data_IF_773240916137
#
_entry.id   IF_773240916137
#
_cell.length_a   1.000
_cell.length_b   1.000
_cell.length_c   1.000
_cell.angle_alpha   90.00
_cell.angle_beta   90.00
_cell.angle_gamma   90.00
#
_symmetry.space_group_name_H-M   'P 1'
#
loop_
_entity.id
_entity.type
_entity.pdbx_description
1 polymer ?
#
# COMPACT_ATOMS: atom_id res chain seq x y z
N UNK A 1 -21.10 29.55 -25.91
CA UNK A 1 -21.00 29.31 -23.84
C UNK A 1 -20.19 28.40 -24.08
N UNK A 2 -18.89 28.16 -23.43
CA UNK A 2 -18.19 26.86 -23.25
C UNK A 2 -18.01 26.85 -21.61
N UNK A 3 -18.60 25.70 -21.08
CA UNK A 3 -18.94 25.56 -19.95
C UNK A 3 -17.42 24.64 -19.07
N UNK A 4 -16.35 26.05 -18.71
CA UNK A 4 -15.06 24.63 -18.26
C UNK A 4 -15.46 24.24 -17.23
N UNK A 5 -15.53 22.67 -16.95
CA UNK A 5 -15.82 21.66 -15.83
C UNK A 5 -14.06 21.67 -15.20
N UNK A 6 -13.66 22.59 -13.92
CA UNK A 6 -12.85 22.33 -13.40
C UNK A 6 -13.44 20.92 -12.14
N UNK A 7 -12.46 20.08 -12.78
CA UNK A 7 -12.71 19.10 -11.54
C UNK A 7 -11.46 19.29 -10.53
N UNK A 8 -11.77 19.47 -9.45
CA UNK A 8 -10.59 19.83 -8.42
C UNK A 8 -10.81 18.04 -8.23
N UNK A 9 -9.58 17.42 -8.64
CA UNK A 9 -9.08 16.34 -7.65
C UNK A 9 -8.34 16.73 -6.34
N UNK A 10 -9.46 16.18 -5.28
CA UNK A 10 -8.70 16.61 -3.91
C UNK A 10 -8.35 14.58 -3.50
N UNK A 11 -6.90 14.87 -3.64
CA UNK A 11 -5.64 13.59 -3.04
C UNK A 11 -5.68 13.92 -1.40
N UNK A 12 -7.22 12.83 -0.71
CA UNK A 12 -6.81 12.27 0.39
C UNK A 12 -5.76 11.15 0.63
N UNK A 13 -4.40 11.71 1.16
CA UNK A 13 -4.04 11.26 2.09
C UNK A 13 -4.76 10.91 3.90
N UNK A 14 -5.90 10.13 3.42
CA UNK A 14 -6.67 9.77 4.57
C UNK A 14 -5.55 8.39 4.91
N UNK A 15 -4.81 8.69 5.94
CA UNK A 15 -3.95 7.92 7.04
C UNK A 15 -5.18 8.15 7.98
N UNK A 16 -5.95 6.90 7.68
CA UNK A 16 -6.77 6.42 9.33
C UNK A 16 -6.66 6.45 10.35
N UNK A 17 -6.31 7.25 11.02
CA UNK A 17 -5.99 7.12 12.52
C UNK A 17 -6.97 7.25 13.32
N UNK A 18 -7.42 6.43 14.10
CA UNK A 18 -8.96 6.45 14.84
C UNK A 18 -8.10 7.34 16.26
N UNK A 19 -9.08 8.10 16.73
CA UNK A 19 -8.72 8.79 17.50
C UNK A 19 -10.01 8.57 18.28
N UNK A 20 -9.90 7.33 19.36
CA UNK A 20 -10.61 7.51 20.51
C UNK A 20 -10.85 8.69 21.67
N UNK A 21 -11.33 9.61 21.87
CA UNK A 21 -10.99 10.49 22.96
C UNK A 21 -12.92 10.62 23.42
N UNK A 22 -13.11 9.71 24.63
CA UNK A 22 -14.45 10.54 25.63
C UNK A 22 -14.19 11.54 26.08
N UNK A 23 -15.21 12.50 25.91
CA UNK A 23 -15.89 13.05 27.54
C UNK A 23 -17.14 13.81 27.29
N UNK A 24 -18.20 13.97 27.91
CA UNK A 24 -19.12 15.18 28.04
C UNK A 24 -19.90 15.27 27.30
N UNK A 25 -21.58 15.26 27.77
CA UNK A 25 -22.83 15.83 28.16
C UNK A 25 -23.05 16.70 27.10
N UNK A 26 -24.61 16.21 26.45
CA UNK A 26 -25.42 17.15 26.22
C UNK A 26 -26.34 17.52 24.78
N UNK A 27 -27.47 17.25 24.78
CA UNK A 27 -28.87 17.31 24.17
C UNK A 27 -29.12 17.47 22.81
N UNK A 28 -29.34 16.34 22.21
CA UNK A 28 -30.09 16.80 20.77
C UNK A 28 -30.33 17.44 19.34
N UNK A 29 -30.68 16.51 18.45
CA UNK A 29 -31.01 16.88 17.48
C UNK A 29 -30.25 17.53 16.35
N UNK A 30 -29.61 16.46 15.24
CA UNK A 30 -30.05 16.09 14.03
C UNK A 30 -29.58 14.89 13.26
N UNK A 31 -30.21 14.18 12.42
CA UNK A 31 -29.61 12.70 12.08
C UNK A 31 -28.95 13.37 10.49
N UNK A 32 -27.38 13.42 10.82
CA UNK A 32 -26.41 13.21 9.96
C UNK A 32 -26.21 11.40 9.80
N UNK A 33 -26.02 11.12 8.64
CA UNK A 33 -26.23 9.62 8.03
C UNK A 33 -24.36 9.60 8.67
N UNK A 34 -24.52 8.67 9.51
CA UNK A 34 -22.93 8.24 9.76
C UNK A 34 -22.77 6.89 9.14
N UNK A 35 -21.40 7.50 8.44
CA UNK A 35 -20.56 6.55 7.98
C UNK A 35 -20.36 5.05 9.20
N UNK A 36 -20.29 3.96 8.84
CA UNK A 36 -19.62 3.00 9.97
C UNK A 36 -18.49 3.12 9.78
N UNK A 37 -17.81 3.51 10.94
CA UNK A 37 -16.68 3.58 11.26
C UNK A 37 -16.26 2.10 11.55
N UNK A 38 -15.89 0.97 10.74
CA UNK A 38 -15.96 -0.54 10.58
C UNK A 38 -14.78 -0.60 12.23
N UNK A 39 -15.36 -0.93 13.05
CA UNK A 39 -15.09 -1.47 14.55
C UNK A 39 -14.37 -2.98 13.78
N UNK A 40 -13.03 -3.22 13.40
CA UNK A 40 -12.51 -4.47 13.13
C UNK A 40 -12.10 -4.84 14.47
N UNK A 41 -13.25 -5.68 15.01
CA UNK A 41 -12.89 -6.43 15.64
C UNK A 41 -11.66 -7.55 15.73
N UNK A 42 -10.45 -7.37 16.26
CA UNK A 42 -9.18 -7.72 16.46
C UNK A 42 -9.34 -9.41 16.12
N UNK A 43 -9.83 -10.18 14.79
CA UNK A 43 -9.40 -11.73 14.30
C UNK A 43 -8.26 -11.79 15.06
N UNK A 44 -7.92 -12.53 15.89
CA UNK A 44 -6.95 -13.08 16.24
C UNK A 44 -6.18 -13.68 15.22
N UNK A 45 -4.86 -13.42 14.34
CA UNK A 45 -4.42 -13.75 13.19
C UNK A 45 -3.88 -15.54 13.26
N UNK A 46 -4.43 -16.29 12.46
CA UNK A 46 -3.68 -17.65 12.50
C UNK A 46 -2.47 -17.77 12.11
N UNK A 47 -2.24 -19.00 13.19
CA UNK A 47 -0.50 -19.41 13.23
C UNK A 47 -0.57 -20.17 12.16
N UNK A 48 -0.03 -19.65 11.23
CA UNK A 48 0.53 -20.68 9.98
C UNK A 48 1.61 -21.67 10.30
N UNK A 49 2.22 -21.50 10.97
CA UNK A 49 2.93 -22.72 11.30
C UNK A 49 1.77 -24.24 12.10
N UNK A 50 0.68 -23.84 12.34
CA UNK A 50 0.06 -24.79 12.88
C UNK A 50 -1.57 -25.20 11.62
N UNK A 51 -1.37 -24.67 10.96
CA UNK A 51 -2.03 -25.40 9.44
C UNK A 51 -1.32 -26.01 8.86
N UNK A 52 -2.42 -27.08 8.48
CA UNK A 52 -1.97 -28.01 7.08
C UNK A 52 -2.26 -26.81 5.92
N UNK A 53 -1.00 -26.98 4.95
CA UNK A 53 -1.10 -26.64 3.71
C UNK A 53 -0.99 -27.67 2.72
N UNK A 54 -1.89 -28.27 1.89
CA UNK A 54 -1.72 -29.28 0.81
C UNK A 54 -1.08 -28.46 -0.32
N UNK A 55 -0.09 -29.18 -0.97
CA UNK A 55 0.61 -28.53 -2.10
C UNK A 55 -0.22 -28.95 -3.73
N UNK A 56 -1.09 -29.72 -3.55
CA UNK A 56 -2.23 -29.93 -4.68
C UNK A 56 -2.78 -30.50 -4.66
N UNK A 57 -4.07 -30.26 -5.52
CA UNK A 57 -5.47 -31.06 -5.51
C UNK A 57 -5.92 -31.33 -6.53
N UNK A 58 -6.49 -32.57 -6.92
CA UNK A 58 -7.18 -33.15 -7.97
C UNK A 58 -8.58 -32.24 -8.04
N UNK A 59 -9.30 -31.46 -7.00
CA UNK A 59 -10.09 -30.55 -7.20
C UNK A 59 -9.91 -29.39 -8.02
N UNK A 60 -8.32 -28.79 -7.98
CA UNK A 60 -7.75 -27.36 -8.50
C UNK A 60 -8.37 -27.33 -9.60
N UNK A 61 -9.01 -26.14 -9.95
CA UNK A 61 -9.03 -25.15 -11.83
C UNK A 61 -8.03 -25.64 -12.43
N UNK A 62 -8.24 -25.63 -13.88
CA UNK A 62 -7.24 -25.20 -14.69
C UNK A 62 -7.28 -24.36 -14.99
N UNK A 63 -5.80 -23.33 -14.64
CA UNK A 63 -5.44 -21.70 -15.33
C UNK A 63 -5.03 -21.70 -16.54
N UNK A 64 -5.59 -21.10 -17.22
CA UNK A 64 -4.47 -20.66 -18.41
C UNK A 64 -3.16 -19.44 -17.90
N UNK A 65 -2.67 -19.20 -19.20
CA UNK A 65 -1.75 -18.04 -18.71
C UNK A 65 -2.63 -16.57 -18.84
N UNK A 66 -2.13 -15.79 -18.24
CA UNK A 66 -2.44 -14.58 -18.69
C UNK A 66 -1.94 -14.04 -19.42
N UNK A 67 -3.14 -12.99 -20.21
CA UNK A 67 -2.85 -12.08 -21.62
C UNK A 67 -2.41 -10.52 -21.26
N UNK A 68 -2.61 -9.60 -21.97
CA UNK A 68 -1.86 -8.52 -21.24
C UNK A 68 -3.78 -7.76 -21.57
N UNK A 69 -3.32 -6.93 -19.97
CA UNK A 69 -5.39 -6.62 -19.49
C UNK A 69 -6.13 -7.30 -19.73
N UNK A 70 -5.81 -8.71 -19.19
CA UNK A 70 -6.95 -9.76 -18.80
C UNK A 70 -6.51 -10.79 -18.11
N UNK A 71 -7.45 -10.93 -17.18
CA UNK A 71 -7.38 -12.37 -16.45
C UNK A 71 -7.16 -12.86 -17.05
N UNK A 72 -6.55 -14.59 -16.72
CA UNK A 72 -6.30 -15.98 -16.81
C UNK A 72 -7.76 -16.59 -16.92
N UNK A 73 -7.77 -17.03 -18.21
CA UNK A 73 -8.99 -18.07 -18.26
C UNK A 73 -9.05 -19.55 -17.20
N UNK A 74 -10.65 -19.75 -16.65
CA UNK A 74 -10.55 -20.64 -15.82
C UNK A 74 -11.44 -21.54 -15.70
N UNK A 75 -10.88 -22.94 -15.89
CA UNK A 75 -11.93 -24.56 -16.34
C UNK A 75 -11.96 -25.22 -15.00
N UNK A 76 -13.24 -25.30 -14.81
CA UNK A 76 -13.02 -25.91 -13.09
C UNK A 76 -13.71 -27.32 -13.73
N UNK A 77 -13.46 -28.03 -12.62
CA UNK A 77 -13.38 -29.65 -12.64
C UNK A 77 -15.12 -30.15 -12.28
N UNK A 78 -16.17 -30.35 -13.14
CA UNK A 78 -17.13 -30.47 -13.48
C UNK A 78 -17.52 -31.18 -11.88
N UNK A 79 -18.17 -30.64 -10.86
CA UNK A 79 -18.90 -31.47 -9.51
C UNK A 79 -17.77 -31.56 -8.44
N UNK A 80 -16.30 -30.91 -8.80
CA UNK A 80 -15.25 -31.24 -7.61
C UNK A 80 -15.87 -30.18 -6.55
N UNK A 81 -15.53 -30.76 -5.41
CA UNK A 81 -15.55 -30.16 -4.34
C UNK A 81 -14.47 -29.02 -3.44
N UNK A 82 -14.88 -28.06 -3.08
CA UNK A 82 -13.50 -27.29 -2.58
C UNK A 82 -13.07 -27.87 -1.71
N UNK A 83 -11.29 -27.40 -1.78
CA UNK A 83 -10.65 -28.32 -0.85
C UNK A 83 -10.95 -27.31 0.44
N UNK A 84 -10.70 -28.46 1.87
CA UNK A 84 -11.08 -27.85 2.65
C UNK A 84 -9.94 -27.45 4.26
N UNK A 85 -8.54 -27.74 3.34
CA UNK A 85 -7.47 -27.10 3.63
C UNK A 85 -6.92 -25.85 2.67
N UNK A 86 -5.83 -25.16 3.50
CA UNK A 86 -5.78 -24.06 2.34
C UNK A 86 -4.28 -24.96 1.11
N UNK A 87 -4.80 -24.66 0.41
CA UNK A 87 -3.66 -25.44 -0.68
C UNK A 87 -3.46 -24.67 -1.82
N UNK A 88 -1.77 -24.25 -1.76
CA UNK A 88 -0.79 -23.72 -2.73
C UNK A 88 0.27 -24.38 -3.34
N UNK A 89 -0.50 -24.84 -4.42
CA UNK A 89 -0.03 -25.28 -5.55
C UNK A 89 1.14 -24.22 -6.45
N UNK A 90 2.52 -24.70 -6.86
CA UNK A 90 3.74 -23.91 -7.45
C UNK A 90 3.59 -24.49 -9.01
N UNK A 91 2.78 -23.55 -10.02
CA UNK A 91 2.82 -24.09 -11.00
C UNK A 91 4.20 -23.57 -11.62
N UNK A 92 5.47 -22.26 -11.39
CA UNK A 92 6.62 -21.92 -11.66
C UNK A 92 7.22 -21.85 -11.04
N UNK A 93 8.09 -22.43 -10.49
CA UNK A 93 9.20 -21.88 -9.20
C UNK A 93 10.10 -20.42 -9.58
N UNK A 94 10.05 -19.76 -8.63
CA UNK A 94 11.24 -18.59 -8.80
C UNK A 94 12.13 -18.75 -8.61
N UNK A 95 13.06 -18.08 -8.38
CA UNK A 95 14.81 -17.59 -7.45
C UNK A 95 14.69 -16.64 -7.00
N UNK A 96 14.00 -15.55 -6.43
CA UNK A 96 14.43 -14.27 -6.27
C UNK A 96 13.96 -14.49 -4.44
N UNK A 97 13.55 -13.25 -3.84
CA UNK A 97 13.85 -13.03 -2.37
C UNK A 97 12.91 -14.11 -2.05
N UNK A 98 12.91 -14.64 -1.09
CA UNK A 98 11.75 -15.33 0.13
C UNK A 98 11.09 -14.60 0.49
N UNK A 99 9.73 -14.49 0.54
CA UNK A 99 8.49 -14.11 1.49
C UNK A 99 8.43 -14.20 2.94
N UNK A 100 9.26 -13.27 3.01
CA UNK A 100 9.00 -13.33 4.77
C UNK A 100 7.73 -12.50 5.74
N UNK A 101 7.43 -13.27 6.82
CA UNK A 101 6.24 -12.64 7.77
C UNK A 101 6.16 -11.55 7.88
N UNK A 102 7.00 -10.42 7.40
CA UNK A 102 6.37 -8.77 7.72
C UNK A 102 6.59 -8.07 6.16
N UNK A 103 6.85 -9.66 5.37
CA UNK A 103 6.92 -8.74 3.74
C UNK A 103 5.81 -7.87 3.34
N UNK A 104 6.25 -6.84 2.57
CA UNK A 104 5.20 -5.93 1.65
C UNK A 104 5.41 -6.91 0.47
N UNK A 105 4.39 -7.72 -0.49
CA UNK A 105 4.66 -8.69 -1.50
C UNK A 105 3.95 -7.42 -2.61
N UNK A 106 4.28 -7.61 -3.74
CA UNK A 106 4.17 -7.16 -5.28
C UNK A 106 3.35 -8.09 -6.04
N UNK A 107 2.52 -8.40 -6.70
CA UNK A 107 1.63 -9.50 -7.10
C UNK A 107 0.69 -9.09 -8.46
N UNK A 108 1.22 -9.59 -9.47
CA UNK A 108 -0.44 -10.04 -10.58
C UNK A 108 -0.70 -11.13 -10.33
N UNK A 109 -2.29 -11.08 -10.24
CA UNK A 109 -3.13 -11.68 -9.56
C UNK A 109 -4.52 -11.55 -9.91
N UNK A 110 -5.25 -12.62 -10.13
CA UNK A 110 -6.60 -13.12 -10.50
C UNK A 110 -6.96 -13.70 -9.21
N UNK A 111 -8.30 -13.06 -8.52
CA UNK A 111 -9.43 -13.93 -7.46
C UNK A 111 -10.54 -14.61 -8.27
N UNK A 112 -11.29 -15.27 -7.94
CA UNK A 112 -12.85 -16.58 -8.21
C UNK A 112 -12.99 -16.96 -7.07
N UNK A 113 -14.45 -16.37 -7.11
CA UNK A 113 -15.06 -17.63 -6.33
C UNK A 113 -15.06 -18.86 -6.64
N UNK A 114 -14.95 -20.04 -5.51
CA UNK A 114 -15.15 -21.50 -5.67
C UNK A 114 -16.32 -22.06 -7.17
N UNK A 115 -16.09 -22.08 -8.16
CA UNK A 115 -16.67 -22.27 -9.38
C UNK A 115 -17.69 -21.72 -10.19
N UNK A 116 -16.62 -20.03 -10.04
CA UNK A 116 -17.33 -18.79 -10.56
C UNK A 116 -16.28 -18.76 -12.09
N UNK A 117 -17.05 -18.62 -13.51
CA UNK A 117 -16.28 -18.20 -14.48
C UNK A 117 -15.69 -16.76 -14.36
N UNK A 118 -16.28 -15.96 -13.14
CA UNK A 118 -15.86 -14.47 -13.01
C UNK A 118 -14.93 -14.17 -11.69
N UNK A 119 -14.24 -13.24 -12.23
CA UNK A 119 -13.21 -12.49 -10.97
C UNK A 119 -14.41 -11.77 -10.36
N UNK A 120 -13.35 -11.79 -9.45
CA UNK A 120 -14.03 -10.89 -8.59
C UNK A 120 -13.21 -9.61 -8.29
N UNK A 121 -11.86 -10.10 -8.35
CA UNK A 121 -10.51 -8.82 -8.43
C UNK A 121 -9.72 -9.89 -9.36
N UNK A 122 -8.77 -8.39 -10.07
CA UNK A 122 -7.67 -8.95 -10.54
C UNK A 122 -6.83 -7.35 -11.43
N UNK A 123 -5.54 -8.26 -10.58
CA UNK A 123 -5.03 -6.88 -11.26
C UNK A 123 -4.30 -6.86 -12.87
N UNK A 124 -4.20 -8.30 -13.29
CA UNK A 124 -4.13 -8.03 -14.64
C UNK A 124 -5.27 -6.85 -15.53
N UNK A 125 -6.31 -7.23 -15.12
CA UNK A 125 -7.55 -5.92 -15.87
C UNK A 125 -6.99 -5.08 -15.44
N UNK A 126 -6.02 -4.57 -13.83
CA UNK A 126 -5.60 -3.16 -13.89
C UNK A 126 -4.77 -2.70 -14.52
N UNK A 127 -3.76 -3.76 -15.12
CA UNK A 127 -2.68 -3.64 -15.86
C UNK A 127 -1.48 -3.14 -15.47
N UNK A 128 -1.27 -3.64 -14.09
CA UNK A 128 -0.12 -3.81 -12.74
C UNK A 128 -0.67 -4.56 -11.84
N UNK A 129 0.79 -5.32 -11.48
CA UNK A 129 0.77 -5.04 -9.94
C UNK A 129 0.57 -4.81 -8.87
N UNK A 130 -0.36 -5.25 -7.73
CA UNK A 130 -0.45 -4.79 -6.65
C UNK A 130 0.40 -5.19 -5.63
N UNK A 131 0.54 -4.26 -4.76
CA UNK A 131 1.44 -4.34 -3.54
C UNK A 131 0.76 -4.33 -2.43
N UNK A 132 1.21 -5.29 -1.14
CA UNK A 132 0.23 -5.85 -0.18
C UNK A 132 1.35 -5.50 1.03
N UNK A 133 0.94 -5.48 2.36
CA UNK A 133 1.82 -5.62 3.59
C UNK A 133 0.97 -7.29 3.24
N UNK A 134 1.50 -8.35 3.79
CA UNK A 134 1.66 -9.25 4.33
C UNK A 134 0.54 -9.89 5.99
N UNK A 135 0.94 -8.45 6.80
CA UNK A 135 0.27 -8.16 7.99
C UNK A 135 -1.59 -7.49 7.67
N UNK A 136 -1.98 -7.02 6.26
CA UNK A 136 -2.86 -6.64 6.04
C UNK A 136 -3.72 -7.67 4.97
N UNK A 137 -3.61 -8.71 4.46
CA UNK A 137 -4.37 -9.52 3.83
C UNK A 137 -4.79 -10.33 4.41
N UNK A 138 -6.23 -11.50 3.80
CA UNK A 138 -6.70 -12.66 4.52
C UNK A 138 -5.46 -13.51 4.58
N UNK A 139 -5.93 -14.26 5.89
CA UNK A 139 -5.13 -15.48 6.31
C UNK A 139 -4.36 -16.55 5.11
N UNK A 140 -5.19 -16.60 4.16
CA UNK A 140 -4.88 -17.74 3.19
C UNK A 140 -3.96 -17.30 2.42
N UNK A 141 -4.35 -15.68 2.16
CA UNK A 141 -2.78 -15.26 1.39
C UNK A 141 -1.40 -15.13 1.90
N UNK A 142 -1.87 -14.81 3.52
CA UNK A 142 -0.54 -14.39 4.39
C UNK A 142 0.19 -15.51 4.56
N UNK A 143 -0.38 -16.90 5.08
CA UNK A 143 -0.02 -18.23 5.03
C UNK A 143 0.83 -19.14 3.81
N UNK A 144 0.02 -18.63 2.92
CA UNK A 144 -0.17 -19.76 1.45
C UNK A 144 0.96 -18.93 0.32
N UNK A 145 1.58 -17.59 1.12
CA UNK A 145 2.62 -16.85 0.31
C UNK A 145 4.17 -16.93 1.00
N UNK A 146 4.22 -17.57 2.58
CA UNK A 146 5.13 -17.13 3.53
C UNK A 146 5.82 -18.59 2.59
N UNK A 147 7.71 -17.84 3.00
CA UNK A 147 8.42 -18.71 2.33
C UNK A 147 8.54 -19.16 0.67
N UNK A 148 7.63 -18.24 -0.36
CA UNK A 148 7.51 -18.62 -1.24
C UNK A 148 8.64 -17.21 -2.24
N UNK A 149 9.30 -17.66 -3.55
CA UNK A 149 9.79 -16.92 -3.60
C UNK A 149 9.43 -15.54 -5.02
N UNK A 150 10.13 -14.53 -5.12
CA UNK A 150 9.62 -13.91 -6.36
C UNK A 150 9.73 -14.36 -7.37
N UNK A 151 9.18 -14.50 -8.24
CA UNK A 151 9.37 -15.24 -9.86
C UNK A 151 7.90 -17.04 -9.77
N UNK A 152 7.63 -17.01 -8.78
CA UNK A 152 7.03 -18.09 -8.14
C UNK A 152 5.68 -17.76 -9.11
N UNK A 153 4.98 -18.49 -9.34
CA UNK A 153 3.78 -18.37 -10.11
C UNK A 153 2.92 -19.48 -9.34
N UNK A 154 1.55 -19.19 -8.52
CA UNK A 154 0.72 -19.74 -7.80
C UNK A 154 -0.60 -19.96 -7.69
N UNK A 155 -1.10 -20.97 -8.11
CA UNK A 155 -2.40 -21.53 -7.35
C UNK A 155 -2.63 -21.43 -6.14
N UNK A 156 -3.32 -20.84 -5.46
CA UNK A 156 -3.75 -21.06 -4.33
C UNK A 156 -5.22 -21.07 -4.17
N UNK A 157 -6.05 -22.23 -3.19
CA UNK A 157 -7.35 -22.69 -2.74
C UNK A 157 -7.39 -22.03 -1.27
N UNK A 158 -8.24 -20.98 -1.06
CA UNK A 158 -8.21 -20.70 0.29
C UNK A 158 -9.33 -20.93 0.86
N UNK A 159 -9.99 -21.46 1.41
CA UNK A 159 -11.60 -22.09 2.57
C UNK A 159 -11.59 -20.60 3.00
N UNK A 160 -13.11 -20.80 2.80
CA UNK A 160 -13.68 -19.61 3.56
C UNK A 160 -13.46 -18.89 5.05
N UNK A 161 -13.04 -19.95 5.88
CA UNK A 161 -12.53 -19.42 7.39
C UNK A 161 -11.15 -18.88 7.37
N UNK A 162 -10.32 -19.08 6.17
CA UNK A 162 -9.01 -18.62 5.85
C UNK A 162 -9.07 -16.74 4.96
N UNK A 163 -10.28 -16.85 4.52
CA UNK A 163 -10.80 -15.99 3.69
C UNK A 163 -11.76 -15.04 4.35
N UNK A 164 -12.67 -14.24 3.66
CA UNK A 164 -13.95 -13.73 3.88
C UNK A 164 -14.92 -14.47 4.93
N UNK A 165 -14.68 -15.31 4.97
CA UNK A 165 -15.80 -16.70 5.66
C UNK A 165 -17.05 -16.68 5.07
N UNK A 166 -17.79 -17.69 5.52
CA UNK A 166 -19.37 -18.12 4.16
C UNK A 166 -20.08 -16.98 4.52
N UNK A 167 -20.40 -15.90 5.48
CA UNK A 167 -21.10 -14.92 5.43
C UNK A 167 -20.20 -13.59 5.73
N UNK A 168 -19.36 -13.36 4.92
CA UNK A 168 -18.70 -12.05 5.23
C UNK A 168 -19.63 -11.02 5.67
N UNK A 169 -18.83 -10.23 6.81
CA UNK A 169 -19.46 -8.76 7.49
C UNK A 169 -19.70 -7.72 6.35
N UNK A 170 -18.71 -7.41 5.74
CA UNK A 170 -18.79 -6.29 4.36
C UNK A 170 -19.43 -7.27 3.14
N UNK A 171 -20.93 -6.78 2.90
CA UNK A 171 -21.77 -7.55 1.63
C UNK A 171 -20.93 -7.67 0.24
N UNK A 172 -20.25 -6.74 0.53
CA UNK A 172 -19.12 -6.72 -1.20
C UNK A 172 -17.83 -7.73 -1.55
N UNK A 173 -17.82 -7.76 -0.04
CA UNK A 173 -16.75 -9.44 0.31
C UNK A 173 -16.56 -10.45 -0.54
N UNK A 174 -16.09 -11.39 -1.34
CA UNK A 174 -16.44 -12.75 -1.98
C UNK A 174 -16.43 -13.73 -0.77
N UNK A 175 -17.73 -14.24 -0.88
CA UNK A 175 -17.88 -15.54 0.33
C UNK A 175 -17.61 -16.73 0.39
N UNK A 176 -17.39 -17.56 0.98
CA UNK A 176 -17.16 -18.79 0.71
C UNK A 176 -15.06 -19.23 0.33
N UNK A 177 -15.35 -20.15 0.02
CA UNK A 177 -14.22 -20.68 -0.88
C UNK A 177 -13.27 -19.99 -1.81
N UNK A 178 -12.36 -19.26 -2.08
CA UNK A 178 -11.72 -18.23 -3.12
C UNK A 178 -10.34 -19.64 -3.66
N UNK A 179 -10.26 -19.13 -5.08
CA UNK A 179 -9.04 -19.31 -5.69
C UNK A 179 -8.34 -18.29 -6.81
N UNK A 180 -7.30 -18.28 -6.26
CA UNK A 180 -6.19 -17.25 -6.84
C UNK A 180 -5.26 -17.76 -7.82
N UNK A 181 -5.01 -17.13 -8.97
CA UNK A 181 -3.69 -16.87 -9.40
C UNK A 181 -2.75 -16.17 -9.40
N UNK A 182 -1.54 -16.19 -8.96
CA UNK A 182 -0.66 -15.23 -8.40
C UNK A 182 0.70 -15.31 -8.82
N UNK A 183 1.26 -14.18 -9.38
CA UNK A 183 2.67 -14.00 -9.90
C UNK A 183 3.71 -13.51 -8.77
N UNK A 184 4.25 -13.99 -7.92
CA UNK A 184 4.87 -12.85 -7.32
C UNK A 184 5.96 -12.24 -8.25
N UNK A 185 6.07 -10.93 -7.90
CA UNK A 185 7.08 -10.19 -9.00
C UNK A 185 7.90 -8.96 -8.09
N UNK A 186 7.50 -9.42 -6.68
CA UNK A 186 8.62 -8.48 -5.57
C UNK A 186 8.41 -8.89 -4.16
N UNK A 187 9.16 -8.73 -3.10
CA UNK A 187 9.22 -8.81 -2.04
C UNK A 187 9.95 -8.22 -1.05
N UNK A 188 9.74 -7.31 -0.13
CA UNK A 188 10.57 -6.72 0.48
C UNK A 188 10.00 -6.52 1.99
N UNK A 189 11.13 -6.93 3.03
CA UNK A 189 10.51 -6.58 4.30
C UNK A 189 10.83 -5.62 4.85
N UNK A 190 10.15 -5.22 5.84
CA UNK A 190 10.00 -3.99 6.85
C UNK A 190 11.31 -2.97 6.97
N UNK A 191 12.54 -4.24 6.97
CA UNK A 191 13.97 -3.86 7.42
C UNK A 191 14.42 -3.58 5.98
N UNK A 192 14.26 -3.75 4.94
CA UNK A 192 14.73 -3.52 3.80
C UNK A 192 13.92 -2.01 3.18
N UNK A 193 12.68 -2.31 3.58
CA UNK A 193 11.50 -0.29 2.79
C UNK A 193 12.52 0.25 4.32
N UNK A 194 12.64 0.26 5.28
CA UNK A 194 13.69 1.24 6.35
C UNK A 194 14.60 1.63 6.14
N UNK A 195 15.23 0.70 5.76
CA UNK A 195 16.93 1.07 5.01
C UNK A 195 17.00 1.37 3.63
N UNK A 196 15.82 1.86 3.04
CA UNK A 196 15.95 2.23 1.53
C UNK A 196 17.30 2.94 1.15
N UNK A 197 17.40 4.17 2.20
CA UNK A 197 18.06 5.69 1.27
C UNK A 197 19.38 5.52 2.36
N UNK A 198 19.55 3.89 2.80
CA UNK A 198 21.20 3.78 3.35
C UNK A 198 22.49 4.07 2.97
N UNK A 199 22.17 3.96 1.27
CA UNK A 199 23.36 4.02 0.09
C UNK A 199 23.04 5.60 -0.73
N UNK A 200 22.63 6.12 -0.60
CA UNK A 200 22.05 6.83 -1.33
C UNK A 200 23.38 8.18 -0.87
N UNK A 201 23.35 8.68 -2.43
CA UNK A 201 24.45 10.01 -2.27
C UNK A 201 23.45 11.87 -1.97
N UNK A 202 24.07 11.89 -0.76
CA UNK A 202 23.58 13.58 -0.90
C UNK A 202 23.83 14.45 -1.96
N UNK A 203 22.43 15.00 -2.50
CA UNK A 203 22.70 16.03 -3.19
C UNK A 203 23.44 17.24 -3.24
N UNK A 204 24.34 17.79 -3.59
CA UNK A 204 24.63 19.27 -3.78
C UNK A 204 23.73 20.18 -3.80
N UNK A 205 23.94 21.19 -2.64
CA UNK A 205 23.16 22.29 -2.48
C UNK A 205 21.75 21.87 -1.94
N UNK A 206 21.03 20.90 -1.69
CA UNK A 206 20.06 20.20 -1.48
C UNK A 206 19.78 20.28 0.27
N UNK A 207 20.75 20.47 0.83
CA UNK A 207 20.28 21.23 2.21
C UNK A 207 19.94 22.71 2.42
N UNK A 208 21.51 23.44 1.72
CA UNK A 208 21.04 24.90 1.36
C UNK A 208 19.40 25.52 0.75
N UNK A 209 19.34 24.41 0.12
CA UNK A 209 17.46 25.22 -0.14
C UNK A 209 16.61 24.63 0.86
N UNK A 210 17.31 23.58 1.20
CA UNK A 210 15.98 23.38 3.02
C UNK A 210 15.90 24.51 3.30
N UNK A 211 17.23 24.89 4.08
CA UNK A 211 17.43 25.63 5.29
C UNK A 211 16.91 26.92 4.68
N UNK A 212 17.00 27.82 2.87
CA UNK A 212 16.54 29.07 2.62
C UNK A 212 14.87 28.91 2.92
N UNK A 213 14.14 27.82 2.80
CA UNK A 213 12.42 27.74 2.82
C UNK A 213 12.41 27.35 4.31
N UNK A 214 13.71 27.44 5.41
CA UNK A 214 13.03 27.55 6.63
C UNK A 214 13.00 25.92 7.42
N UNK A 215 13.69 24.62 6.60
CA UNK A 215 13.34 23.62 6.90
C UNK A 215 14.95 23.08 7.05
N UNK A 216 15.00 21.89 8.20
CA UNK A 216 15.68 21.32 8.54
C UNK A 216 16.12 19.74 8.50
N UNK A 217 16.53 19.06 7.82
CA UNK A 217 16.05 17.67 7.99
C UNK A 217 17.31 17.05 9.17
N UNK A 218 17.39 16.21 9.87
CA UNK A 218 18.63 15.69 10.35
C UNK A 218 18.02 14.16 10.43
N UNK A 219 19.24 13.51 10.54
CA UNK A 219 19.28 11.97 10.74
C UNK A 219 19.88 11.42 9.85
N UNK A 220 20.27 10.03 9.88
CA UNK A 220 21.38 9.60 9.09
C UNK A 220 19.91 8.27 7.70
N UNK A 221 20.62 8.38 6.57
CA UNK A 221 20.04 7.96 5.72
C UNK A 221 19.39 6.49 6.13
N UNK A 222 18.14 6.07 5.13
CA UNK A 222 18.08 4.78 5.81
C UNK A 222 17.77 4.60 6.96
N UNK A 223 17.06 6.09 8.09
CA UNK A 223 16.61 5.76 9.31
C UNK A 223 15.72 6.97 9.35
N UNK A 224 14.76 6.93 10.24
CA UNK A 224 13.36 7.82 10.21
C UNK A 224 14.52 9.57 10.56
N UNK A 225 13.84 10.42 9.74
CA UNK A 225 14.81 11.27 9.57
C UNK A 225 13.73 12.29 10.96
N UNK A 226 14.43 13.47 11.50
CA UNK A 226 13.69 14.61 11.99
C UNK A 226 13.47 15.78 10.92
N UNK A 227 12.56 16.25 11.23
CA UNK A 227 11.95 17.12 10.58
C UNK A 227 11.60 18.92 11.57
N UNK A 228 12.40 19.85 11.14
CA UNK A 228 12.50 21.23 11.80
C UNK A 228 12.09 22.33 10.85
N UNK A 229 10.99 22.47 11.16
CA UNK A 229 10.30 24.23 10.70
C UNK A 229 10.92 25.06 11.60
N UNK A 230 11.49 26.20 11.12
CA UNK A 230 11.95 27.45 11.79
C UNK A 230 10.63 28.09 12.20
N UNK A 231 10.80 28.66 13.43
CA UNK A 231 9.37 29.28 14.14
C UNK A 231 9.81 30.48 13.49
N UNK A 232 8.51 30.77 13.62
CA UNK A 232 7.57 32.61 12.45
C UNK A 232 8.34 32.48 10.89
N UNK A 233 8.84 31.40 10.35
CA UNK A 233 8.95 31.13 8.47
C UNK A 233 7.60 31.35 7.91
N UNK A 234 6.97 31.80 7.35
CA UNK A 234 5.99 31.86 6.29
C UNK A 234 5.44 30.51 5.80
N UNK A 235 4.43 29.66 5.60
CA UNK A 235 3.68 28.82 4.97
C UNK A 235 4.42 28.54 3.39
N UNK A 236 4.87 28.15 3.16
CA UNK A 236 4.82 27.98 1.66
C UNK A 236 3.89 28.37 1.00
N UNK A 237 3.94 29.14 -0.92
CA UNK A 237 2.77 29.12 -1.27
C UNK A 237 2.45 28.39 -2.86
N UNK A 238 3.22 27.69 -2.94
CA UNK A 238 3.43 26.74 -3.60
C UNK A 238 4.39 25.38 -3.49
N UNK A 239 3.96 24.14 -4.21
CA UNK A 239 4.32 22.78 -3.93
C UNK A 239 5.94 22.66 -4.36
N UNK A 240 6.61 22.17 -3.75
CA UNK A 240 8.47 21.92 -4.02
C UNK A 240 8.58 20.49 -3.53
N UNK A 241 9.48 19.86 -4.59
CA UNK A 241 10.27 18.81 -4.64
C UNK A 241 11.57 18.91 -4.29
N UNK A 242 12.36 18.56 -3.39
CA UNK A 242 13.91 18.25 -3.50
C UNK A 242 14.22 17.12 -2.96
N UNK A 243 14.90 16.73 -3.95
CA UNK A 243 15.50 15.38 -3.82
C UNK A 243 16.96 15.41 -2.95
N UNK A 244 17.10 15.59 -1.92
CA UNK A 244 18.32 15.28 -0.66
C UNK A 244 19.21 14.79 -0.95
N UNK A 245 18.65 13.38 -1.25
CA UNK A 245 19.37 12.23 -1.34
C UNK A 245 18.98 11.12 -2.52
N UNK A 246 20.52 11.05 -3.87
CA UNK A 246 20.27 10.16 -4.87
C UNK A 246 20.52 8.68 -4.49
N UNK A 247 19.44 7.73 -4.64
CA UNK A 247 19.38 6.28 -4.58
C UNK A 247 20.22 6.22 -6.42
N UNK A 248 20.52 5.01 -6.24
CA UNK A 248 21.19 4.02 -7.47
C UNK A 248 20.18 3.15 -8.03
N UNK A 249 18.70 2.96 -7.69
CA UNK A 249 17.98 1.91 -8.20
C UNK A 249 17.03 2.45 -9.66
N UNK A 250 16.57 1.90 -10.20
CA UNK A 250 15.34 2.06 -11.49
C UNK A 250 14.77 3.65 -10.85
N UNK A 251 14.46 4.32 -12.04
CA UNK A 251 13.85 5.62 -12.09
C UNK A 251 12.72 5.04 -12.08
N UNK A 252 11.50 6.26 -11.32
CA UNK A 252 10.39 6.07 -10.90
C UNK A 252 9.76 6.67 -12.38
N UNK A 253 8.78 6.13 -12.90
CA UNK A 253 8.06 6.66 -14.63
C UNK A 253 6.23 7.19 -13.74
N UNK A 254 5.70 7.77 -14.51
CA UNK A 254 4.32 8.26 -14.25
C UNK A 254 3.45 7.45 -13.85
N UNK A 255 3.94 5.71 -14.35
CA UNK A 255 2.63 4.69 -13.71
C UNK A 255 2.88 3.80 -12.57
N UNK A 256 4.10 4.39 -11.99
CA UNK A 256 4.72 3.61 -10.83
C UNK A 256 3.91 4.13 -9.65
N UNK A 257 3.85 3.05 -8.74
CA UNK A 257 3.72 3.83 -7.26
C UNK A 257 4.41 3.39 -6.15
N UNK A 258 5.09 4.61 -5.90
CA UNK A 258 6.25 4.56 -4.70
C UNK A 258 5.61 4.00 -3.65
N UNK A 259 6.64 2.78 -3.20
CA UNK A 259 6.96 2.28 -1.57
C UNK A 259 7.92 2.74 -1.30
N UNK A 260 7.54 3.24 0.19
CA UNK A 260 8.26 3.81 1.24
C UNK A 260 8.17 4.19 2.45
N UNK A 261 8.92 4.70 3.49
CA UNK A 261 8.56 4.76 4.64
C UNK A 261 8.50 6.63 4.50
N UNK A 262 7.56 7.32 5.23
CA UNK A 262 7.27 8.91 5.62
C UNK A 262 7.54 9.43 6.69
N UNK A 263 8.44 10.38 6.72
CA UNK A 263 7.63 11.56 8.03
C UNK A 263 7.20 13.28 7.54
N UNK A 264 6.94 13.37 8.23
CA UNK A 264 5.79 14.50 8.40
C UNK A 264 5.97 15.54 9.76
N UNK A 265 6.42 16.89 9.15
CA UNK A 265 5.91 17.69 9.94
C UNK A 265 5.13 18.86 9.33
N UNK A 266 4.26 19.92 10.34
CA UNK A 266 3.14 20.59 10.01
C UNK A 266 3.32 22.36 10.49
N UNK A 267 3.19 23.15 9.89
CA UNK A 267 3.31 24.39 10.58
C UNK A 267 3.07 25.01 11.26
N UNK A 268 1.66 24.19 11.77
CA UNK A 268 1.35 23.92 13.33
C UNK A 268 1.87 23.14 14.15
N UNK A 269 2.90 22.70 14.17
CA UNK A 269 3.76 21.74 14.93
C UNK A 269 3.31 20.46 15.27
N UNK A 270 2.45 19.49 14.20
CA UNK A 270 2.11 18.02 14.49
C UNK A 270 3.15 17.46 13.71
N UNK A 271 3.33 16.50 14.26
CA UNK A 271 4.64 15.74 13.72
C UNK A 271 3.97 14.06 13.71
N UNK A 272 4.30 13.49 12.37
CA UNK A 272 4.12 12.08 12.56
C UNK A 272 5.26 11.32 11.49
N UNK A 273 5.33 9.99 11.59
CA UNK A 273 6.48 9.38 10.79
C UNK A 273 6.07 7.79 11.23
N UNK A 274 5.68 7.46 9.72
CA UNK A 274 5.71 5.78 9.79
C UNK A 274 7.02 4.64 9.92
N UNK A 275 7.69 5.10 9.99
CA UNK A 275 8.97 4.23 10.44
C UNK A 275 8.64 4.27 12.56
N UNK A 276 8.25 5.48 13.24
CA UNK A 276 8.03 5.46 14.93
C UNK A 276 6.88 4.92 15.39
N UNK A 277 5.98 4.72 14.66
CA UNK A 277 4.67 3.88 15.04
C UNK A 277 4.57 2.73 15.75
N UNK A 278 3.87 2.87 16.41
CA UNK A 278 3.79 0.99 17.30
C UNK A 278 3.36 -0.34 16.18
N UNK A 279 3.27 0.36 15.38
CA UNK A 279 3.08 -0.64 13.91
C UNK A 279 3.47 -0.22 12.37
N UNK A 280 4.97 0.04 12.67
CA UNK A 280 5.43 0.50 11.40
C UNK A 280 4.91 0.13 9.77
N UNK A 281 4.40 1.08 9.22
CA UNK A 281 3.23 0.52 7.70
C UNK A 281 4.03 1.39 6.89
N UNK A 282 4.87 0.89 5.86
CA UNK A 282 5.02 1.34 4.47
C UNK A 282 4.39 2.68 3.95
N UNK A 283 4.37 3.98 3.12
CA UNK A 283 3.63 4.65 2.60
C UNK A 283 3.80 3.94 0.93
N UNK A 284 2.15 4.17 0.43
CA UNK A 284 2.04 4.07 -1.20
C UNK A 284 1.61 5.73 -1.66
N UNK A 285 2.44 5.74 -2.72
CA UNK A 285 2.63 6.64 -3.33
C UNK A 285 2.32 6.74 -4.99
N UNK A 286 1.11 6.82 -5.91
CA UNK A 286 1.33 6.99 -7.32
C UNK A 286 1.73 8.41 -7.61
N UNK A 287 2.52 7.45 -8.65
CA UNK A 287 3.36 9.14 -9.20
C UNK A 287 2.58 9.98 -10.32
N UNK A 288 1.48 8.92 -10.80
CA UNK A 288 0.52 10.35 -11.81
C UNK A 288 -0.06 10.45 -10.33
N UNK A 289 -0.75 10.50 -9.34
CA UNK A 289 -1.60 11.32 -8.57
C UNK A 289 -0.63 12.51 -7.93
N UNK A 290 0.12 12.32 -7.65
CA UNK A 290 0.99 13.48 -6.70
C UNK A 290 1.75 14.53 -8.06
N UNK A 291 1.63 13.63 -9.27
CA UNK A 291 2.43 14.60 -10.57
C UNK A 291 1.47 15.83 -10.16
N UNK A 292 0.27 16.45 -10.09
CA UNK A 292 -0.26 17.70 -9.83
C UNK A 292 0.07 18.55 -9.06
N UNK A 293 0.93 18.34 -8.15
CA UNK A 293 2.10 18.90 -6.81
C UNK A 293 2.82 18.63 -6.91
N UNK A 294 3.96 17.59 -7.30
CA UNK A 294 5.37 18.05 -7.63
C UNK A 294 5.67 16.71 -8.12
N UNK A 295 6.52 16.52 -9.36
CA UNK A 295 6.73 15.44 -10.24
C UNK A 295 7.71 14.49 -9.45
N UNK A 296 7.67 12.63 -9.12
CA UNK A 296 8.43 11.97 -8.66
C UNK A 296 9.05 11.11 -9.64
N UNK A 297 8.68 11.65 -11.42
CA UNK A 297 8.87 10.27 -12.38
C UNK A 297 10.60 11.09 -12.43
N UNK A 298 11.64 10.31 -12.60
CA UNK A 298 12.91 10.12 -13.19
C UNK A 298 13.58 9.93 -11.86
N UNK A 299 13.28 10.43 -10.63
CA UNK A 299 13.85 10.11 -9.25
C UNK A 299 14.27 8.67 -9.31
N UNK A 300 15.65 8.00 -9.04
CA UNK A 300 15.73 6.94 -8.19
C UNK A 300 15.51 6.36 -7.14
N UNK A 301 14.59 5.22 -7.43
CA UNK A 301 14.84 4.16 -5.95
C UNK A 301 16.25 4.26 -5.16
N UNK A 302 15.53 4.52 -4.18
CA UNK A 302 16.67 4.63 -2.96
C UNK A 302 16.98 5.77 -2.88
N UNK A 303 16.31 7.21 -3.17
CA UNK A 303 16.32 7.91 -2.94
C UNK A 303 16.04 8.45 -1.96
N UNK A 304 15.91 9.85 -0.89
CA UNK A 304 15.11 10.21 -0.05
C UNK A 304 14.73 11.77 -0.57
N UNK A 305 13.59 12.38 -1.05
CA UNK A 305 13.03 13.20 -1.14
C UNK A 305 12.61 14.12 0.03
N UNK A 306 11.82 15.07 -0.43
CA UNK A 306 11.30 16.28 0.78
C UNK A 306 10.55 17.36 -0.32
N UNK A 307 9.12 16.52 0.03
CA UNK A 307 7.93 17.16 -0.27
C UNK A 307 7.52 18.55 0.88
N UNK A 308 7.60 19.62 -0.23
CA UNK A 308 7.09 20.29 0.75
C UNK A 308 5.75 21.18 -0.03
N UNK A 309 4.82 21.55 1.15
CA UNK A 309 3.23 21.74 0.30
C UNK A 309 2.65 22.38 0.65
N UNK A 310 1.64 23.54 0.41
CA UNK A 310 1.63 24.85 0.65
C UNK A 310 0.05 24.31 1.46
N UNK A 311 -0.96 25.38 2.33
CA UNK A 311 -2.23 25.04 2.76
C UNK A 311 -3.00 24.40 1.31
N UNK A 312 -3.32 23.40 2.33
CA UNK A 312 -4.80 22.54 1.43
C UNK A 312 -6.73 23.26 1.28
N UNK A 313 -7.01 23.87 0.57
CA UNK A 313 -8.41 23.93 0.92
C UNK A 313 -9.22 22.24 0.79
N UNK A 314 -9.70 22.06 1.97
CA UNK A 314 -10.98 20.63 1.97
C UNK A 314 -11.72 20.39 1.15
N UNK A 315 -11.91 19.84 -0.11
CA UNK A 315 -13.19 19.87 -0.68
C UNK A 315 -14.37 19.63 -0.35
N UNK A 316 -14.31 19.33 1.02
CA UNK A 316 -15.74 18.65 1.44
C UNK A 316 -16.33 19.84 2.68
N UNK A 317 -15.73 20.92 2.55
CA UNK A 317 -16.15 22.15 3.02
C UNK A 317 -15.28 22.49 4.74
N UNK A 318 -15.05 23.47 4.97
CA UNK A 318 -14.51 24.58 6.01
C UNK A 318 -12.92 23.67 6.51
N UNK A 319 -12.37 22.91 6.67
CA UNK A 319 -11.02 22.97 7.04
C UNK A 319 -10.20 22.60 6.38
N UNK A 320 -9.39 23.91 6.12
CA UNK A 320 -8.01 24.11 5.62
C UNK A 320 -6.81 22.98 6.10
N UNK A 321 -6.17 21.81 4.88
CA UNK A 321 -5.18 21.27 5.35
C UNK A 321 -3.76 22.46 6.01
N UNK A 322 -3.24 22.35 6.81
CA UNK A 322 -1.66 23.43 7.15
C UNK A 322 -1.00 22.59 6.00
N UNK A 323 0.27 23.68 5.58
CA UNK A 323 1.24 23.84 5.26
C UNK A 323 1.87 22.19 5.96
N UNK A 324 2.73 21.58 5.06
CA UNK A 324 3.27 20.24 4.99
C UNK A 324 4.64 20.35 4.89
N UNK A 325 5.83 19.57 5.58
CA UNK A 325 6.91 19.01 4.74
C UNK A 325 6.66 17.36 5.29
N UNK A 326 7.29 16.59 3.90
CA UNK A 326 6.96 15.70 4.00
C UNK A 326 8.47 15.32 3.89
N UNK A 327 9.65 14.08 4.59
CA UNK A 327 10.56 13.21 3.98
C UNK A 327 10.27 11.81 3.64
N UNK A 328 10.64 11.38 2.40
CA UNK A 328 9.45 10.17 1.75
C UNK A 328 11.09 9.80 0.98
N UNK A 329 11.71 8.19 2.04
CA UNK A 329 12.59 7.34 1.33
C UNK A 329 11.41 6.02 0.80
N UNK A 330 11.97 6.45 -0.60
CA UNK A 330 11.40 5.78 -1.92
C UNK A 330 12.56 4.08 -2.11
N UNK A 331 11.44 3.08 -1.38
CA UNK A 331 11.84 1.83 -1.21
C UNK A 331 11.64 0.90 -2.22
N UNK A 332 10.98 1.12 -3.38
CA UNK A 332 10.53 0.51 -4.51
C UNK A 332 9.18 1.18 -5.17
N UNK A 333 9.27 0.78 -6.42
CA UNK A 333 8.24 1.17 -7.66
C UNK A 333 7.01 -0.02 -8.10
#
# INVERSE_FOLDING_TARGET
MRRSLTAAAALLLAASLGLAGCSGDGKKSAKAAATPASAATKQEKVDCSKLKIDTDSKALPTIGQPSSNKAPAITWVKGAKAPTNLTVKTIKAGSGAAVAADSNVAANYSGWKWDSATTFDSSFERGSATRFSLNGVIDGWRCGLLGHKVGDVLEISIPGKLAYGDKPANPQAPSGTLVFYVELTDALTTAQISAASKDATLVEGATEELEKNGITVTGKLGQAPSITIKAGISAPTSAKLITLASGNGEKLTDTDTALGYMAMATWDGNKRSSWTESSPQPVQMSVSQIKQLVDLSGIPVGSRVVIILPPQASSQGGQTTPAAVYVFDIAAK
#
